data_IF_227444811368
#
_entry.id   IF_227444811368
#
_cell.length_a   1.000
_cell.length_b   1.000
_cell.length_c   1.000
_cell.angle_alpha   90.00
_cell.angle_beta   90.00
_cell.angle_gamma   90.00
#
_symmetry.space_group_name_H-M   'P 1'
#
loop_
_entity.id
_entity.type
_entity.pdbx_description
1 polymer ?
#
# COMPACT_ATOMS: atom_id res chain seq x y z
N UNK A 1 -1.83 -17.85 -7.84
CA UNK A 1 -2.03 -17.50 -6.26
C UNK A 1 -2.75 -16.81 -5.38
N UNK A 2 -3.76 -17.79 -4.14
CA UNK A 2 -4.14 -16.84 -3.55
C UNK A 2 -4.29 -15.94 -2.91
N UNK A 3 -5.83 -15.08 -3.66
CA UNK A 3 -5.93 -13.97 -2.98
C UNK A 3 -6.38 -13.03 -1.31
N UNK A 4 -6.71 -14.34 -0.77
CA UNK A 4 -7.33 -14.04 0.82
C UNK A 4 -6.12 -13.55 1.51
N UNK A 5 -6.38 -13.10 2.76
CA UNK A 5 -5.98 -12.78 4.05
C UNK A 5 -5.21 -13.93 4.18
N UNK A 6 -3.58 -13.87 5.21
CA UNK A 6 -2.43 -15.13 5.58
C UNK A 6 -1.85 -14.49 6.47
N UNK A 7 -1.62 -15.55 7.24
CA UNK A 7 -0.76 -15.49 8.25
C UNK A 7 0.16 -16.45 8.20
N UNK A 8 1.75 -15.95 8.10
CA UNK A 8 2.77 -17.47 7.88
C UNK A 8 3.32 -17.11 9.14
N UNK A 9 3.10 -18.13 9.94
CA UNK A 9 4.18 -18.37 11.68
C UNK A 9 5.40 -18.72 11.36
N UNK A 10 6.38 -18.27 11.50
CA UNK A 10 7.74 -17.66 11.71
C UNK A 10 8.83 -17.97 12.86
N UNK A 11 9.18 -16.76 12.58
CA UNK A 11 10.35 -16.80 14.24
C UNK A 11 9.59 -15.32 14.58
N UNK A 12 10.90 -14.64 15.27
CA UNK A 12 10.25 -13.40 16.10
C UNK A 12 10.75 -12.39 15.71
N UNK A 13 10.91 -12.47 14.25
CA UNK A 13 10.85 -11.27 13.36
C UNK A 13 9.37 -11.09 12.61
N UNK A 14 8.32 -9.99 12.66
CA UNK A 14 7.11 -10.09 12.19
C UNK A 14 7.42 -9.31 10.77
N UNK A 15 6.84 -9.59 9.96
CA UNK A 15 6.92 -8.81 8.53
C UNK A 15 5.20 -8.03 8.56
N UNK A 16 4.46 -7.03 8.38
CA UNK A 16 3.50 -6.50 7.72
C UNK A 16 3.67 -6.69 6.24
N UNK A 17 2.44 -6.81 5.48
CA UNK A 17 2.62 -6.73 3.97
C UNK A 17 1.56 -6.19 3.93
N UNK A 18 1.20 -5.19 3.21
CA UNK A 18 0.33 -4.70 2.82
C UNK A 18 -0.48 -4.90 1.04
N UNK A 19 -1.08 -4.99 0.76
CA UNK A 19 -1.24 -4.75 -1.20
C UNK A 19 -1.80 -3.16 -1.52
N UNK A 20 -1.92 -3.45 -2.89
CA UNK A 20 -2.65 -2.26 -3.72
C UNK A 20 -4.02 -1.58 -3.71
N UNK A 21 -4.30 -0.47 -4.06
CA UNK A 21 -5.88 -0.05 -4.40
C UNK A 21 -6.28 -1.27 -5.24
N UNK A 22 -7.35 -1.64 -5.25
CA UNK A 22 -8.17 -2.37 -6.11
C UNK A 22 -7.38 -4.00 -6.35
N UNK A 23 -6.68 -3.92 -5.89
CA UNK A 23 -5.47 -5.58 -5.87
C UNK A 23 -6.05 -6.24 -4.36
N UNK A 24 -5.01 -7.87 -4.89
CA UNK A 24 -5.53 -8.56 -3.36
C UNK A 24 -3.98 -8.75 -3.00
N UNK A 25 -4.16 -9.73 -1.64
CA UNK A 25 -2.60 -9.71 -1.22
C UNK A 25 -2.12 -10.81 -2.07
N UNK A 26 -2.61 -11.40 -3.21
CA UNK A 26 -1.29 -12.03 -4.25
C UNK A 26 -0.47 -11.54 -4.99
N UNK A 27 -0.88 -9.79 -5.01
CA UNK A 27 0.53 -8.93 -4.68
C UNK A 27 1.79 -8.64 -4.41
N UNK A 28 1.61 -8.85 -3.06
CA UNK A 28 2.92 -9.45 -2.23
C UNK A 28 2.98 -10.59 -1.70
N UNK A 29 2.32 -11.57 -2.29
CA UNK A 29 2.32 -13.25 -2.31
C UNK A 29 3.98 -13.76 -2.21
N UNK A 30 4.44 -13.46 -3.23
CA UNK A 30 6.00 -13.60 -3.42
C UNK A 30 7.00 -13.36 -2.78
N UNK A 31 6.49 -12.32 -2.44
CA UNK A 31 7.93 -11.15 -1.37
C UNK A 31 7.47 -11.91 0.31
N UNK A 32 6.29 -12.21 0.29
CA UNK A 32 6.15 -13.31 1.73
C UNK A 32 6.72 -14.03 1.93
N UNK A 33 6.51 -15.01 0.42
CA UNK A 33 6.93 -16.23 0.94
C UNK A 33 8.13 -16.28 1.12
N UNK A 34 9.28 -15.53 0.49
CA UNK A 34 10.60 -15.57 0.66
C UNK A 34 10.87 -15.01 2.07
N UNK A 35 10.31 -13.89 2.83
CA UNK A 35 10.51 -13.33 3.66
C UNK A 35 10.28 -15.16 4.87
N UNK A 36 9.24 -15.60 4.54
CA UNK A 36 8.79 -17.15 5.24
C UNK A 36 9.96 -17.75 5.26
N UNK A 37 10.80 -17.80 3.91
CA UNK A 37 11.62 -19.14 3.84
C UNK A 37 12.88 -18.74 4.29
N UNK A 38 12.83 -17.41 5.01
CA UNK A 38 13.84 -17.35 5.60
C UNK A 38 13.59 -17.42 7.20
N UNK A 39 12.86 -17.63 7.24
CA UNK A 39 12.05 -17.66 8.86
C UNK A 39 11.42 -16.45 9.52
N UNK A 40 11.03 -15.66 8.57
CA UNK A 40 10.62 -14.48 9.41
C UNK A 40 8.91 -14.83 9.65
N UNK A 41 7.99 -14.31 10.73
CA UNK A 41 6.83 -14.60 10.57
C UNK A 41 6.30 -13.45 9.54
N UNK A 42 4.98 -13.58 8.81
CA UNK A 42 4.45 -12.48 8.26
C UNK A 42 2.75 -12.72 8.19
N UNK A 43 2.41 -11.30 7.61
CA UNK A 43 1.17 -11.14 8.05
C UNK A 43 0.84 -10.31 7.32
N UNK A 44 -0.09 -10.16 6.10
CA UNK A 44 -0.65 -9.80 5.09
C UNK A 44 -2.43 -10.12 5.17
N UNK A 45 -2.66 -8.67 5.47
CA UNK A 45 -4.41 -8.88 5.58
C UNK A 45 -5.30 -8.17 4.21
N UNK A 46 -6.14 -9.03 3.56
CA UNK A 46 -7.17 -8.42 2.71
C UNK A 46 -7.70 -7.48 3.25
N UNK A 47 -7.65 -6.10 2.68
CA UNK A 47 -7.67 -4.97 3.00
C UNK A 47 -9.55 -4.99 2.75
N UNK A 48 -10.61 -4.09 3.35
CA UNK A 48 -11.84 -4.54 3.50
C UNK A 48 -12.16 -3.24 2.15
N UNK A 49 -13.37 -4.28 1.50
CA UNK A 49 -13.78 -3.81 0.30
C UNK A 49 -12.86 -4.47 -1.26
N UNK A 50 -11.77 -5.25 -0.97
CA UNK A 50 -11.20 -5.88 -1.34
C UNK A 50 -11.57 -7.36 -2.11
N UNK A 51 -10.92 -8.11 -2.81
CA UNK A 51 -11.17 -9.50 -3.23
C UNK A 51 -12.66 -9.56 -3.55
N UNK A 52 -13.41 -8.84 -3.40
CA UNK A 52 -15.13 -9.29 -3.67
C UNK A 52 -15.64 -8.40 -4.95
N UNK A 53 -16.11 -6.76 -4.62
CA UNK A 53 -15.92 -6.51 -6.41
C UNK A 53 -16.12 -4.66 -5.81
N UNK A 54 -16.00 -3.96 -7.04
CA UNK A 54 -14.94 -2.50 -7.39
C UNK A 54 -16.55 -1.53 -6.27
N UNK A 55 -17.56 -1.58 -6.48
CA UNK A 55 -18.70 -1.00 -5.76
C UNK A 55 -18.40 -1.25 -4.34
N UNK A 56 -18.08 -2.09 -3.58
CA UNK A 56 -17.91 -2.43 -1.96
C UNK A 56 -16.36 -1.41 -1.84
N UNK A 57 -15.59 -0.77 -2.56
CA UNK A 57 -14.66 0.13 -2.10
C UNK A 57 -15.82 1.20 -2.21
N UNK A 58 -16.74 1.68 -2.84
CA UNK A 58 -17.83 3.24 -2.78
C UNK A 58 -18.20 3.26 -1.53
N UNK A 59 -18.38 2.27 -0.41
CA UNK A 59 -18.60 2.08 0.55
C UNK A 59 -17.78 2.49 1.53
N UNK A 60 -16.78 2.53 1.84
CA UNK A 60 -15.62 2.31 2.57
C UNK A 60 -15.04 4.05 2.36
N UNK A 61 -14.35 3.85 3.56
CA UNK A 61 -13.51 5.56 4.29
C UNK A 61 -12.23 4.57 4.32
N UNK A 62 -11.14 5.54 3.95
CA UNK A 62 -10.00 5.20 3.91
C UNK A 62 -9.31 4.64 5.58
N UNK A 63 -10.32 5.28 7.02
CA UNK A 63 -9.88 4.92 8.00
C UNK A 63 -9.97 3.32 8.35
N UNK A 64 -11.37 2.66 7.67
CA UNK A 64 -11.85 1.43 7.57
C UNK A 64 -10.26 0.42 6.89
N UNK A 65 -9.59 0.84 5.97
CA UNK A 65 -8.20 0.36 5.80
C UNK A 65 -7.63 0.77 6.63
N UNK A 66 -7.13 1.73 7.16
CA UNK A 66 -6.09 1.71 8.66
C UNK A 66 -6.12 1.07 9.92
N UNK A 67 -7.41 0.62 10.33
CA UNK A 67 -8.26 -0.13 11.05
C UNK A 67 -8.10 -1.50 10.75
N UNK A 68 -8.39 -1.95 9.56
CA UNK A 68 -7.78 -3.37 9.19
C UNK A 68 -5.97 -3.73 9.55
N UNK A 69 -5.46 -2.49 8.87
CA UNK A 69 -3.61 -2.74 8.67
C UNK A 69 -3.55 -2.64 10.91
N UNK A 70 -4.16 -1.94 11.11
CA UNK A 70 -3.53 -1.66 12.32
C UNK A 70 -3.93 -3.46 13.51
N UNK A 71 -5.09 -3.97 12.99
CA UNK A 71 -5.22 -5.05 13.74
C UNK A 71 -4.58 -6.05 13.59
N UNK A 72 -3.85 -5.92 12.29
CA UNK A 72 -3.27 -7.38 11.52
C UNK A 72 -1.51 -6.82 12.50
N UNK A 73 -1.12 -5.67 12.33
CA UNK A 73 0.19 -5.22 13.04
C UNK A 73 0.15 -5.71 14.77
N UNK A 74 -0.88 -5.35 15.17
CA UNK A 74 -1.50 -5.51 16.47
C UNK A 74 -1.06 -7.00 17.19
N UNK A 75 -1.33 -7.52 16.04
CA UNK A 75 -1.17 -9.38 16.38
C UNK A 75 0.03 -10.03 16.32
N UNK A 76 0.66 -9.12 14.74
CA UNK A 76 2.56 -8.79 15.15
C UNK A 76 3.38 -8.62 16.29
N UNK A 77 2.34 -7.50 16.59
CA UNK A 77 3.42 -7.26 17.85
C UNK A 77 2.87 -7.92 19.59
N UNK A 78 1.80 -9.05 19.03
CA UNK A 78 1.54 -10.12 20.11
C UNK A 78 3.20 -10.77 20.18
N UNK A 79 3.30 -11.67 19.07
CA UNK A 79 3.99 -12.93 18.79
C UNK A 79 5.24 -12.20 18.24
N UNK A 80 5.62 -11.37 18.13
CA UNK A 80 7.52 -11.16 17.23
C UNK A 80 7.89 -9.85 18.37
N UNK A 81 9.26 -9.84 18.57
CA UNK A 81 10.00 -9.07 19.13
C UNK A 81 10.50 -7.65 18.25
N UNK A 82 10.54 -8.26 17.05
CA UNK A 82 10.78 -6.73 16.21
C UNK A 82 9.80 -6.95 14.88
N UNK A 83 9.33 -6.16 14.63
CA UNK A 83 7.94 -5.92 13.31
C UNK A 83 8.71 -4.84 12.48
N UNK A 84 8.22 -5.50 11.22
CA UNK A 84 8.80 -4.41 10.20
C UNK A 84 6.87 -4.06 8.98
N UNK A 85 6.77 -3.34 8.55
CA UNK A 85 5.81 -2.92 7.58
C UNK A 85 6.45 -2.56 6.49
N UNK A 86 5.75 -2.71 5.47
CA UNK A 86 5.83 -2.87 4.25
C UNK A 86 4.68 -3.26 3.27
N UNK A 87 4.76 -2.95 1.77
CA UNK A 87 3.55 -3.14 0.89
C UNK A 87 3.92 -2.30 -0.51
N UNK A 88 2.66 -2.76 -1.49
CA UNK A 88 3.03 -1.80 -2.71
C UNK A 88 1.72 -0.97 -2.82
N UNK A 89 2.36 -0.04 -3.30
CA UNK A 89 0.99 1.30 -4.05
C UNK A 89 0.70 1.48 -2.50
N UNK A 90 -0.65 1.75 -2.56
CA UNK A 90 -1.44 2.26 -1.45
C UNK A 90 -1.26 1.35 -0.13
N UNK A 91 -0.76 0.22 -0.34
CA UNK A 91 0.03 -0.74 1.19
C UNK A 91 1.17 -0.28 1.27
N UNK A 92 1.82 0.46 0.54
CA UNK A 92 3.23 1.67 0.96
C UNK A 92 2.66 2.67 2.21
N UNK A 93 1.54 3.15 1.37
CA UNK A 93 1.00 4.20 2.26
C UNK A 93 0.42 3.98 3.51
N UNK A 94 -0.17 2.91 3.81
CA UNK A 94 -0.58 2.11 5.01
C UNK A 94 0.69 1.64 6.11
N UNK A 95 1.71 1.35 5.15
CA UNK A 95 3.08 0.73 5.78
C UNK A 95 3.41 2.55 6.51
N UNK A 96 3.58 3.66 5.73
CA UNK A 96 4.08 4.99 6.15
C UNK A 96 3.12 5.48 7.15
N UNK A 97 1.86 4.97 7.03
CA UNK A 97 0.98 5.91 8.13
C UNK A 97 1.06 5.03 8.93
N UNK A 98 0.97 3.89 9.43
CA UNK A 98 1.55 3.09 10.88
C UNK A 98 2.88 3.51 11.53
N UNK A 99 3.88 3.41 10.34
CA UNK A 99 5.06 4.11 11.26
C UNK A 99 5.21 5.24 11.47
N UNK A 100 4.42 6.09 11.20
CA UNK A 100 3.81 7.64 12.32
C UNK A 100 3.43 7.56 13.34
N UNK A 101 2.20 6.27 13.53
CA UNK A 101 1.79 6.25 14.84
C UNK A 101 2.28 5.16 15.94
N UNK A 102 3.10 3.94 15.12
CA UNK A 102 3.79 3.00 16.34
C UNK A 102 5.60 3.35 15.62
N UNK A 103 6.10 3.92 17.13
CA UNK A 103 7.27 4.19 17.04
C UNK A 103 8.05 2.87 16.60
N UNK A 104 7.36 1.96 17.80
CA UNK A 104 8.26 0.12 17.93
C UNK A 104 8.37 -0.21 17.02
N UNK A 105 7.71 0.27 15.47
CA UNK A 105 8.23 -0.33 14.45
C UNK A 105 9.44 -0.15 13.73
N UNK A 106 10.54 -1.56 13.30
CA UNK A 106 11.57 -1.37 13.58
C UNK A 106 12.05 -0.54 11.93
N UNK A 107 11.45 -1.05 10.57
CA UNK A 107 11.68 0.33 9.74
C UNK A 107 10.49 -0.47 8.54
N UNK A 108 10.15 0.60 7.53
CA UNK A 108 9.66 0.61 6.31
C UNK A 108 10.29 -0.03 5.11
N UNK A 109 9.64 -1.18 4.56
CA UNK A 109 9.89 -1.32 2.70
C UNK A 109 8.49 -1.31 1.94
N UNK A 110 8.66 -0.17 0.80
CA UNK A 110 7.72 0.18 0.33
C UNK A 110 8.41 -0.46 -1.50
N UNK A 111 7.10 -0.65 -2.10
CA UNK A 111 7.36 -0.82 -3.16
C UNK A 111 6.68 -0.32 -3.72
N UNK A 112 7.07 0.88 -4.61
CA UNK A 112 6.12 1.90 -5.94
C UNK A 112 5.03 2.19 -4.82
N UNK A 113 5.41 3.25 -3.41
CA UNK A 113 4.48 3.86 -2.83
C UNK A 113 3.56 4.84 -3.29
N UNK A 114 2.31 4.81 -3.17
CA UNK A 114 1.39 5.60 -4.05
C UNK A 114 1.12 7.07 -3.65
N UNK A 115 2.15 7.90 -2.78
CA UNK A 115 2.03 8.88 -2.27
C UNK A 115 1.79 10.27 -3.01
N UNK A 116 1.76 10.23 -4.31
CA UNK A 116 1.43 10.58 -5.50
C UNK A 116 1.37 10.14 -6.89
N UNK A 117 -0.19 10.32 -7.62
CA UNK A 117 -0.40 9.94 -8.51
C UNK A 117 -0.41 10.35 -9.71
N UNK A 118 -0.03 9.88 -10.74
CA UNK A 118 -0.24 10.55 -12.06
C UNK A 118 -1.45 11.57 -12.69
N UNK A 119 -2.42 11.81 -11.62
CA UNK A 119 -3.74 11.90 -11.96
C UNK A 119 -3.75 13.92 -12.19
N UNK A 120 -3.94 14.65 -13.77
CA UNK A 120 -4.54 15.68 -13.78
C UNK A 120 -5.18 16.46 -12.64
N UNK A 121 -5.07 17.61 -12.92
CA UNK A 121 -6.42 18.51 -12.03
C UNK A 121 -7.72 18.53 -13.00
N UNK A 122 -7.56 17.75 -14.19
CA UNK A 122 -8.90 17.40 -15.12
C UNK A 122 -9.54 16.46 -14.59
N UNK A 123 -8.39 15.41 -14.78
CA UNK A 123 -9.49 14.43 -14.06
C UNK A 123 -9.64 14.36 -12.75
N UNK A 124 -8.76 15.21 -11.68
CA UNK A 124 -9.47 15.16 -10.20
C UNK A 124 -10.94 15.69 -10.44
N UNK A 125 -11.51 16.77 -11.45
CA UNK A 125 -12.38 17.93 -11.84
C UNK A 125 -13.51 16.24 -12.07
N UNK A 126 -12.92 15.85 -13.43
CA UNK A 126 -13.89 14.76 -13.67
C UNK A 126 -14.17 13.76 -12.65
N UNK A 127 -13.39 13.43 -11.85
CA UNK A 127 -13.35 12.51 -10.46
C UNK A 127 -14.65 12.92 -9.91
N UNK A 128 -14.49 14.36 -9.15
CA UNK A 128 -14.90 14.89 -8.20
C UNK A 128 -16.81 14.96 -8.79
N UNK A 129 -16.80 15.29 -9.86
CA UNK A 129 -18.34 15.68 -10.71
C UNK A 129 -18.97 14.64 -10.83
N UNK A 130 -18.02 13.35 -11.26
CA UNK A 130 -18.51 12.13 -12.08
C UNK A 130 -19.18 10.91 -11.00
N UNK A 131 -18.11 11.16 -9.77
CA UNK A 131 -19.07 9.91 -8.60
C UNK A 131 -20.15 9.89 -8.19
N UNK A 132 -20.71 11.07 -7.90
CA UNK A 132 -22.12 10.85 -7.49
C UNK A 132 -22.97 10.28 -7.97
N UNK A 133 -22.71 10.13 -9.37
CA UNK A 133 -23.45 9.43 -11.04
C UNK A 133 -23.01 7.76 -11.40
N UNK A 134 -21.81 8.00 -11.72
CA UNK A 134 -20.91 7.00 -11.80
C UNK A 134 -20.01 6.41 -10.99
N UNK A 135 -20.62 4.77 -10.80
CA UNK A 135 -20.17 4.01 -9.67
C UNK A 135 -18.49 3.81 -9.88
N UNK A 136 -18.31 3.15 -11.15
CA UNK A 136 -17.27 2.70 -11.43
C UNK A 136 -16.94 2.91 -12.83
N UNK A 137 -15.65 3.08 -13.16
CA UNK A 137 -14.98 3.76 -14.73
C UNK A 137 -14.21 2.23 -15.13
N UNK A 138 -13.87 1.95 -16.47
CA UNK A 138 -13.15 0.73 -16.59
C UNK A 138 -11.57 1.00 -16.81
N UNK A 139 -11.06 0.31 -16.60
CA UNK A 139 -9.03 0.99 -16.25
C UNK A 139 -8.85 0.38 -17.76
N UNK A 140 -7.90 1.08 -18.52
CA UNK A 140 -7.43 0.89 -19.76
C UNK A 140 -6.21 0.16 -19.50
N UNK A 141 -5.22 -0.27 -18.83
CA UNK A 141 -4.24 -0.66 -18.72
C UNK A 141 -4.14 -1.66 -17.24
N UNK A 142 -4.41 -3.10 -17.10
CA UNK A 142 -3.80 -3.81 -16.24
C UNK A 142 -2.46 -3.97 -16.65
N UNK A 143 -2.02 -4.55 -15.36
CA UNK A 143 -0.83 -4.65 -15.91
C UNK A 143 -0.81 -6.24 -15.91
N UNK A 144 -0.36 -6.24 -17.68
CA UNK A 144 -0.60 -7.77 -18.06
C UNK A 144 -0.29 -9.06 -17.86
N UNK A 145 0.35 -8.89 -16.09
CA UNK A 145 0.95 -10.22 -15.79
C UNK A 145 -0.27 -10.98 -15.14
N UNK A 146 0.21 -12.05 -15.31
CA UNK A 146 -0.76 -13.68 -15.08
C UNK A 146 -0.92 -13.61 -13.31
N UNK A 147 -0.09 -12.61 -12.57
CA UNK A 147 0.14 -12.60 -11.22
C UNK A 147 -0.96 -11.81 -10.68
N UNK A 148 -1.21 -10.45 -11.04
CA UNK A 148 -2.18 -9.51 -10.68
C UNK A 148 -3.43 -9.55 -10.39
N UNK A 149 -3.91 -9.81 -9.56
CA UNK A 149 -5.24 -10.63 -9.15
C UNK A 149 -6.16 -8.89 -8.22
N UNK A 150 -7.07 -8.44 -9.14
CA UNK A 150 -7.17 -7.11 -8.75
C UNK A 150 -8.64 -6.66 -9.59
N UNK A 151 -9.45 -5.48 -9.36
CA UNK A 151 -10.65 -5.25 -10.09
C UNK A 151 -10.66 -4.62 -11.39
N UNK A 152 -11.16 -5.02 -12.65
CA UNK A 152 -10.93 -4.45 -13.87
C UNK A 152 -11.50 -2.90 -13.73
N UNK A 153 -12.34 -2.71 -13.03
CA UNK A 153 -12.80 -1.30 -12.77
C UNK A 153 -12.04 -0.05 -11.60
N UNK A 154 -12.38 1.02 -12.00
CA UNK A 154 -11.93 2.00 -10.75
C UNK A 154 -13.13 1.91 -10.14
N UNK A 155 -13.50 2.16 -8.82
CA UNK A 155 -14.84 2.52 -7.99
C UNK A 155 -14.71 4.21 -7.70
N UNK A 156 -15.55 4.84 -7.99
CA UNK A 156 -15.25 6.02 -8.32
C UNK A 156 -15.03 7.03 -6.86
N UNK A 157 -16.07 6.77 -5.54
CA UNK A 157 -16.21 6.67 -4.33
C UNK A 157 -14.63 6.27 -3.77
N UNK A 158 -14.28 5.20 -3.96
CA UNK A 158 -13.22 3.99 -3.55
C UNK A 158 -11.70 5.46 -3.76
N UNK A 159 -11.78 5.82 -5.03
CA UNK A 159 -10.69 6.46 -5.77
C UNK A 159 -10.70 7.63 -4.60
N UNK A 160 -11.69 8.61 -4.61
CA UNK A 160 -11.39 9.32 -3.61
C UNK A 160 -10.95 9.72 -2.05
N UNK A 161 -11.69 8.24 -1.78
CA UNK A 161 -10.86 7.70 -0.25
C UNK A 161 -9.77 7.52 -0.55
N UNK A 162 -9.33 6.85 -1.60
CA UNK A 162 -7.59 6.64 -1.73
C UNK A 162 -6.75 7.92 -1.94
N UNK A 163 -7.71 9.03 -2.82
CA UNK A 163 -7.04 10.35 -2.71
C UNK A 163 -6.81 11.43 -1.58
N UNK A 164 -7.87 10.68 -0.23
CA UNK A 164 -8.18 11.02 1.17
C UNK A 164 -6.75 10.60 1.63
N UNK A 165 -6.70 9.66 1.74
CA UNK A 165 -5.60 8.67 2.48
C UNK A 165 -3.72 9.10 2.13
N UNK A 166 -3.98 9.30 0.97
CA UNK A 166 -2.91 10.31 0.28
C UNK A 166 -2.39 10.92 1.10
N UNK A 167 -3.36 12.16 1.13
CA UNK A 167 -3.29 13.41 1.62
C UNK A 167 -2.64 13.18 3.19
N UNK A 168 -3.56 12.31 3.70
CA UNK A 168 -3.56 12.26 5.41
C UNK A 168 -1.99 11.72 5.75
N UNK A 169 -1.73 10.63 4.64
CA UNK A 169 -0.45 9.71 4.66
C UNK A 169 1.18 11.30 4.73
N UNK A 170 0.85 12.03 3.56
CA UNK A 170 1.55 13.47 3.40
C UNK A 170 1.88 13.88 4.59
N UNK A 171 0.78 14.65 5.50
CA UNK A 171 1.00 15.13 6.75
C UNK A 171 1.36 14.77 7.63
N UNK A 172 1.74 13.27 8.09
CA UNK A 172 2.54 12.47 9.09
C UNK A 172 4.23 12.22 8.81
N UNK A 173 4.72 12.44 7.15
CA UNK A 173 5.71 11.89 6.77
C UNK A 173 6.78 12.45 7.81
N UNK A 174 6.69 13.52 8.16
CA UNK A 174 7.67 13.52 9.48
C UNK A 174 7.58 13.44 10.75
N UNK A 175 6.69 12.70 11.05
CA UNK A 175 6.99 12.05 12.60
C UNK A 175 7.69 10.15 12.01
N UNK A 176 7.82 9.84 10.86
CA UNK A 176 8.86 8.70 10.55
C UNK A 176 10.28 9.01 11.23
N UNK A 177 10.63 8.48 11.67
CA UNK A 177 12.10 8.27 12.06
C UNK A 177 12.92 6.94 11.47
N UNK A 178 11.82 5.85 11.74
CA UNK A 178 12.32 4.54 11.42
C UNK A 178 13.25 4.25 9.91
N UNK A 179 14.36 3.40 9.61
CA UNK A 179 14.73 3.45 8.47
C UNK A 179 13.50 3.12 7.21
N UNK A 180 14.04 3.19 6.33
CA UNK A 180 12.88 3.19 5.10
C UNK A 180 13.74 2.92 4.05
N UNK A 181 13.35 1.59 3.15
CA UNK A 181 13.59 1.16 2.11
C UNK A 181 12.70 1.27 1.09
N UNK A 182 13.23 2.17 -0.54
CA UNK A 182 11.96 2.46 -1.41
C UNK A 182 12.76 2.05 -2.73
N UNK A 183 11.94 1.08 -3.41
CA UNK A 183 11.95 0.47 -4.86
C UNK A 183 10.73 1.23 -5.37
N UNK A 184 11.02 1.93 -6.52
CA UNK A 184 10.51 2.33 -7.97
C UNK A 184 10.51 2.06 -8.89
N UNK A 185 10.01 1.48 -9.98
CA UNK A 185 10.20 1.60 -11.10
C UNK A 185 10.01 2.75 -12.14
N UNK A 186 10.83 3.08 -12.62
CA UNK A 186 11.06 3.52 -13.68
C UNK A 186 10.17 4.00 -15.03
N UNK A 187 9.48 3.34 -15.42
CA UNK A 187 8.15 2.89 -16.72
C UNK A 187 6.94 2.72 -15.89
N UNK A 188 6.77 2.90 -14.20
CA UNK A 188 5.71 3.36 -13.92
C UNK A 188 4.71 4.08 -14.53
N UNK A 189 3.84 4.24 -14.72
CA UNK A 189 2.31 5.04 -15.54
C UNK A 189 1.13 5.58 -14.13
N UNK A 190 1.19 4.55 -13.49
CA UNK A 190 0.14 5.14 -11.99
C UNK A 190 0.78 6.01 -11.17
N UNK A 191 2.15 5.49 -10.41
CA UNK A 191 2.46 5.89 -9.30
C UNK A 191 3.44 7.27 -9.94
N UNK A 192 3.78 8.56 -9.31
CA UNK A 192 3.94 9.84 -9.94
C UNK A 192 5.89 9.28 -9.56
N UNK A 193 6.78 9.45 -10.84
CA UNK A 193 8.44 9.70 -10.37
C UNK A 193 8.83 9.95 -8.97
N UNK A 194 8.19 11.54 -8.77
CA UNK A 194 8.02 12.33 -7.72
C UNK A 194 7.99 11.91 -6.34
N UNK A 195 7.53 10.14 -6.48
CA UNK A 195 6.85 10.14 -5.08
C UNK A 195 7.80 9.70 -4.40
N UNK A 196 9.10 8.96 -4.67
CA UNK A 196 10.40 8.46 -3.71
C UNK A 196 10.34 9.77 -3.02
N UNK A 197 10.87 10.80 -3.85
CA UNK A 197 11.24 12.23 -3.61
C UNK A 197 10.39 12.75 -2.43
N UNK A 198 9.58 12.57 -2.74
CA UNK A 198 8.51 13.29 -1.57
C UNK A 198 8.55 12.67 -0.10
N UNK A 199 8.77 11.10 -0.48
CA UNK A 199 9.07 10.32 0.95
C UNK A 199 10.20 10.84 1.47
N UNK A 200 11.45 10.69 0.73
CA UNK A 200 12.66 10.60 1.35
C UNK A 200 12.71 12.36 1.74
N UNK A 201 12.43 13.21 1.63
CA UNK A 201 12.23 14.43 2.06
C UNK A 201 11.02 14.90 3.13
N UNK A 202 10.45 14.13 3.05
CA UNK A 202 9.11 14.19 4.07
C UNK A 202 9.62 13.66 5.43
N UNK A 203 10.32 12.43 5.28
CA UNK A 203 10.40 11.92 6.76
C UNK A 203 11.22 12.56 7.50
N UNK A 204 11.83 11.88 9.11
CA UNK A 204 12.80 12.31 10.18
C UNK A 204 13.44 11.26 10.10
N UNK A 205 13.56 10.40 9.04
CA UNK A 205 14.78 9.20 9.26
C UNK A 205 16.20 9.27 8.61
N UNK A 206 16.95 9.09 9.92
CA UNK A 206 18.22 9.19 9.80
C UNK A 206 18.85 8.03 8.41
N UNK A 207 18.06 6.98 8.38
CA UNK A 207 18.36 6.14 7.48
C UNK A 207 17.51 5.44 6.05
N UNK A 208 17.64 6.19 5.16
CA UNK A 208 16.70 6.65 4.14
C UNK A 208 17.68 5.45 2.53
N UNK A 209 16.92 5.30 2.30
CA UNK A 209 17.23 4.60 0.89
C UNK A 209 16.22 4.13 -0.21
N UNK A 210 16.39 5.22 -1.50
CA UNK A 210 15.55 4.82 -2.69
C UNK A 210 16.43 4.19 -4.11
N UNK A 211 15.55 3.07 -4.44
CA UNK A 211 16.27 2.31 -5.65
C UNK A 211 15.08 2.55 -6.59
N UNK A 212 15.94 2.96 -7.45
CA UNK A 212 15.15 2.83 -9.50
C UNK A 212 15.19 1.47 -9.30
N UNK A 213 14.40 0.87 -10.08
CA UNK A 213 14.13 -0.34 -11.16
C UNK A 213 14.03 0.41 -12.63
N UNK A 214 14.95 -0.38 -13.25
CA UNK A 214 14.76 0.24 -14.67
C UNK A 214 14.27 -0.29 -15.30
N UNK A 215 14.06 -1.67 -14.87
CA UNK A 215 12.67 -2.24 -16.02
C UNK A 215 11.34 -2.76 -15.62
N UNK A 216 11.05 -1.93 -14.42
CA UNK A 216 9.83 -2.24 -13.59
C UNK A 216 8.87 -1.23 -13.95
N UNK A 217 7.56 -1.47 -14.77
CA UNK A 217 6.50 -0.71 -14.59
C UNK A 217 5.76 -0.84 -13.20
#
# INVERSE_FOLDING_TARGET
LDGDAFFLEGGKVGIFLSHGFTATTAEVRLVADEFHRVGYTVSAPLLPGHGTKPEDLNNLRWQDWVESGEESLQNLFKTCEQVWVGGASMGGMLALYLASQYPQICGSLLYVPAIRTMMSKMDLLQLYLGAPFVKEIARDSLDGSDLWQGYAGLPLKGVIQFLRFQRATIKRLSHIHQPILIFQGRQDLTVAPEAGEIIMNGVSSEIKEHHWMEFSS
#
